data_IF_002563230370
#
_entry.id   IF_002563230370
#
_cell.length_a   1.000
_cell.length_b   1.000
_cell.length_c   1.000
_cell.angle_alpha   90.00
_cell.angle_beta   90.00
_cell.angle_gamma   90.00
#
_symmetry.space_group_name_H-M   'P 1'
#
loop_
_entity.id
_entity.type
_entity.pdbx_description
1 polymer ?
#
# COMPACT_ATOMS: atom_id res chain seq x y z
N UNK A 1 -9.43 13.45 28.49
CA UNK A 1 -10.68 13.20 27.81
C UNK A 1 -10.65 11.63 27.29
N UNK A 2 -11.74 11.29 27.92
CA UNK A 2 -11.72 9.28 27.83
C UNK A 2 -12.13 8.97 26.36
N UNK A 3 -11.36 8.35 25.53
CA UNK A 3 -11.69 7.66 24.49
C UNK A 3 -12.18 6.42 24.76
N UNK A 4 -12.84 5.80 24.09
CA UNK A 4 -13.46 4.50 24.34
C UNK A 4 -12.41 3.69 23.58
N UNK A 5 -12.19 3.72 21.75
CA UNK A 5 -11.77 3.34 20.96
C UNK A 5 -10.04 3.96 20.40
N UNK A 6 -9.69 4.89 20.85
CA UNK A 6 -8.47 5.34 21.38
C UNK A 6 -7.66 5.67 22.18
N UNK A 7 -6.09 5.60 22.45
CA UNK A 7 -5.37 6.02 23.09
C UNK A 7 -4.97 7.12 22.71
N UNK A 8 -4.65 8.47 23.62
CA UNK A 8 -3.69 9.94 23.18
C UNK A 8 -3.05 9.79 24.27
N UNK A 9 -1.27 10.14 23.90
CA UNK A 9 -0.52 10.37 24.05
C UNK A 9 -0.12 12.09 23.93
N UNK A 10 0.15 12.57 24.50
CA UNK A 10 1.22 13.46 24.12
C UNK A 10 2.40 13.84 24.77
N UNK A 11 3.64 13.35 24.18
CA UNK A 11 5.15 13.69 24.37
C UNK A 11 5.75 14.95 24.26
N UNK A 12 7.00 15.37 24.41
CA UNK A 12 7.92 15.84 23.96
C UNK A 12 7.24 16.78 22.06
N UNK A 13 5.59 17.74 22.29
CA UNK A 13 5.49 17.76 21.54
C UNK A 13 4.80 17.02 20.41
N UNK A 14 4.91 16.07 20.48
CA UNK A 14 4.27 14.73 19.39
C UNK A 14 2.95 14.08 20.15
N UNK A 15 2.25 13.78 19.48
CA UNK A 15 0.59 13.17 19.93
C UNK A 15 0.75 11.94 19.28
N UNK A 16 0.11 10.88 19.77
CA UNK A 16 0.11 9.79 19.19
C UNK A 16 -0.83 9.04 19.31
N UNK A 17 -1.60 8.97 18.67
CA UNK A 17 -2.75 8.39 18.25
C UNK A 17 -3.33 7.08 18.22
N UNK A 18 -3.21 6.49 19.07
CA UNK A 18 -3.77 5.01 18.92
C UNK A 18 -4.84 4.18 18.87
N UNK A 19 -5.52 3.49 17.88
CA UNK A 19 -6.23 3.07 17.88
C UNK A 19 -6.40 1.73 18.33
N UNK A 20 -7.31 1.35 19.48
CA UNK A 20 -7.29 0.35 20.51
C UNK A 20 -8.64 -0.59 20.23
N UNK A 21 -8.87 -1.16 19.45
CA UNK A 21 -9.72 -2.47 18.97
C UNK A 21 -8.52 -3.26 18.63
N UNK A 22 -7.99 -4.37 19.57
CA UNK A 22 -6.80 -4.82 18.67
C UNK A 22 -7.28 -6.37 19.05
N UNK A 23 -8.08 -6.99 19.51
CA UNK A 23 -9.38 -8.04 19.56
C UNK A 23 -10.04 -8.14 17.98
N UNK A 24 -10.54 -6.66 17.49
CA UNK A 24 -11.10 -6.47 16.00
C UNK A 24 -10.04 -6.01 15.24
N UNK A 25 -9.04 -6.41 15.80
CA UNK A 25 -7.65 -6.42 14.20
C UNK A 25 -8.10 -4.67 13.88
N UNK A 26 -8.15 -3.52 14.99
CA UNK A 26 -7.92 -2.34 14.80
C UNK A 26 -9.09 -1.93 13.91
N UNK A 27 -10.20 -2.51 13.29
CA UNK A 27 -11.27 -2.46 12.66
C UNK A 27 -12.00 -1.01 12.61
N UNK A 28 -12.15 -0.38 12.05
CA UNK A 28 -13.19 1.06 11.69
C UNK A 28 -14.43 1.31 12.08
N UNK A 29 -15.14 1.31 13.05
CA UNK A 29 -16.51 1.56 12.99
C UNK A 29 -16.87 3.50 13.02
N UNK A 30 -18.33 3.66 12.97
CA UNK A 30 -18.32 5.47 13.01
C UNK A 30 -17.86 5.87 14.25
N UNK A 31 -17.76 5.17 15.43
CA UNK A 31 -17.69 5.81 16.55
C UNK A 31 -16.12 5.73 16.58
N UNK A 32 -15.34 5.33 15.90
CA UNK A 32 -13.99 5.17 16.00
C UNK A 32 -13.57 6.34 14.79
N UNK A 33 -13.93 6.47 13.72
CA UNK A 33 -14.23 7.86 13.21
C UNK A 33 -14.62 8.93 13.81
N UNK A 34 -15.68 9.08 14.26
CA UNK A 34 -15.96 10.25 15.21
C UNK A 34 -15.05 10.55 16.87
N UNK A 35 -14.35 9.51 17.54
CA UNK A 35 -13.23 9.96 17.60
C UNK A 35 -12.01 10.06 17.26
N UNK A 36 -11.22 10.14 16.09
CA UNK A 36 -10.18 10.13 15.03
C UNK A 36 -10.75 11.70 14.96
N UNK A 37 -11.56 12.57 14.32
CA UNK A 37 -12.14 13.10 14.04
C UNK A 37 -11.82 14.44 15.24
N UNK A 38 -12.22 14.49 16.56
CA UNK A 38 -12.50 15.11 17.69
C UNK A 38 -10.78 15.13 18.21
N UNK A 39 -10.18 13.82 18.18
CA UNK A 39 -8.77 14.18 18.93
C UNK A 39 -8.23 14.93 17.61
N UNK A 40 -8.27 14.58 16.07
CA UNK A 40 -7.60 15.97 14.82
C UNK A 40 -7.65 17.24 15.14
N UNK A 41 -8.94 17.18 15.88
CA UNK A 41 -9.52 18.89 15.57
C UNK A 41 -8.95 19.33 17.33
N UNK A 42 -8.89 18.81 18.49
CA UNK A 42 -8.03 19.58 19.57
C UNK A 42 -6.57 19.45 18.92
N UNK A 43 -5.87 18.40 18.49
CA UNK A 43 -4.59 18.13 18.29
C UNK A 43 -3.97 19.36 17.64
N UNK A 44 -5.21 19.63 16.18
CA UNK A 44 -4.34 20.42 14.89
C UNK A 44 -4.73 21.85 15.75
N UNK A 45 -5.63 22.32 16.80
CA UNK A 45 -5.41 23.60 17.76
C UNK A 45 -4.46 23.86 18.94
N UNK A 46 -3.96 22.76 19.28
CA UNK A 46 -2.96 22.85 20.50
C UNK A 46 -1.85 22.74 19.79
N UNK A 47 -1.17 24.47 20.38
CA UNK A 47 -0.02 24.62 20.15
C UNK A 47 1.61 24.05 20.30
N UNK A 48 1.16 23.56 21.82
CA UNK A 48 2.38 22.64 22.45
C UNK A 48 2.47 21.31 21.11
N UNK A 49 1.21 21.08 20.42
CA UNK A 49 1.69 19.67 19.37
C UNK A 49 2.39 20.65 18.44
N UNK A 50 3.14 19.69 17.81
CA UNK A 50 3.96 19.90 16.66
C UNK A 50 4.20 18.85 15.58
N UNK A 51 4.02 17.84 16.21
CA UNK A 51 3.77 16.58 15.23
C UNK A 51 2.73 15.34 15.95
N UNK A 52 1.98 14.72 14.36
CA UNK A 52 1.23 13.42 14.90
C UNK A 52 1.55 12.23 14.76
N UNK A 53 1.83 10.97 15.57
CA UNK A 53 1.79 9.57 14.98
C UNK A 53 0.67 9.36 15.20
N UNK A 54 0.13 8.23 14.40
CA UNK A 54 -1.24 7.38 14.11
C UNK A 54 -0.51 6.22 13.84
N UNK A 55 -1.11 5.06 14.69
CA UNK A 55 -0.91 3.57 15.11
C UNK A 55 -2.48 2.98 15.27
N UNK A 56 -2.30 1.65 15.09
CA UNK A 56 -2.79 0.72 16.02
C UNK A 56 -1.98 -0.33 17.33
N UNK A 57 -3.26 -0.75 18.04
CA UNK A 57 -2.72 -1.16 19.24
C UNK A 57 -2.49 -2.87 19.22
N UNK A 58 -1.60 -3.33 19.65
CA UNK A 58 -1.10 -4.54 19.27
C UNK A 58 -0.08 -4.69 18.38
N UNK A 59 0.22 -6.18 17.94
CA UNK A 59 0.93 -6.02 16.90
C UNK A 59 0.85 -6.69 15.89
N UNK A 60 -1.29 -7.11 15.38
CA UNK A 60 -1.03 -7.89 14.70
C UNK A 60 -1.51 -7.24 13.19
N UNK A 61 -2.22 -5.80 13.63
CA UNK A 61 -2.60 -5.00 12.82
C UNK A 61 -2.42 -3.17 12.71
N UNK A 62 -2.29 -2.88 11.93
CA UNK A 62 -2.01 -1.18 12.13
C UNK A 62 -4.24 -0.70 12.19
N UNK A 63 -4.79 -1.00 10.94
CA UNK A 63 -5.80 -1.28 11.00
C UNK A 63 -6.71 -2.08 9.59
N UNK A 64 -7.25 -2.78 10.04
CA UNK A 64 -7.68 -4.32 9.03
C UNK A 64 -8.83 -3.82 8.06
N UNK A 65 -9.13 -2.48 8.08
CA UNK A 65 -10.27 -1.93 7.30
C UNK A 65 -11.83 -1.36 7.88
N UNK A 66 -12.80 -1.44 7.30
CA UNK A 66 -14.38 -1.06 7.81
C UNK A 66 -14.77 -2.34 8.52
N UNK A 67 -15.01 -2.29 9.61
CA UNK A 67 -15.49 -3.26 10.80
C UNK A 67 -16.84 -3.87 9.91
N UNK A 68 -16.83 -5.39 8.87
CA UNK A 68 -18.29 -5.72 8.28
C UNK A 68 -18.71 -6.25 9.35
N UNK A 69 -18.61 -6.27 10.64
CA UNK A 69 -20.01 -6.56 11.27
C UNK A 69 -20.61 -5.57 12.10
N UNK A 70 -20.23 -4.39 11.80
CA UNK A 70 -20.55 -2.97 11.99
C UNK A 70 -21.60 -2.98 10.56
N UNK A 71 -20.62 -2.96 9.06
CA UNK A 71 -21.31 -2.40 8.07
C UNK A 71 -22.76 -3.26 7.71
N UNK A 72 -22.73 -4.78 7.96
CA UNK A 72 -23.88 -5.30 7.40
C UNK A 72 -25.01 -5.32 8.24
N UNK A 73 -25.14 -4.20 9.33
CA UNK A 73 -26.31 -3.78 9.97
C UNK A 73 -26.69 -2.42 9.75
N UNK A 74 -25.91 -1.80 8.11
CA UNK A 74 -26.08 -0.35 8.13
C UNK A 74 -27.52 -0.61 6.77
N UNK A 75 -28.21 0.63 7.26
CA UNK A 75 -28.81 1.15 5.87
C UNK A 75 -27.95 1.95 4.84
N UNK A 76 -28.73 1.82 3.27
CA UNK A 76 -27.62 3.23 2.86
C UNK A 76 -27.34 4.05 3.19
N UNK A 77 -28.74 4.71 3.93
CA UNK A 77 -28.26 6.31 4.65
C UNK A 77 -27.27 6.43 5.40
N UNK A 78 -27.04 5.12 6.24
CA UNK A 78 -25.95 5.15 7.26
C UNK A 78 -24.65 4.30 6.54
N UNK A 79 -24.81 3.90 5.79
CA UNK A 79 -23.00 3.29 4.55
C UNK A 79 -23.02 4.44 4.13
N UNK A 80 -23.57 5.77 3.78
CA UNK A 80 -23.47 6.64 2.88
C UNK A 80 -22.64 7.89 4.00
N UNK A 81 -22.77 7.42 5.05
CA UNK A 81 -22.62 9.09 6.32
C UNK A 81 -21.14 7.43 6.71
N UNK A 82 -21.12 7.02 6.78
CA UNK A 82 -19.71 5.91 7.37
C UNK A 82 -18.83 6.18 6.31
N UNK A 83 -19.16 6.29 4.77
CA UNK A 83 -18.35 6.38 3.83
C UNK A 83 -18.40 8.03 3.85
N UNK A 84 -18.91 8.95 4.11
CA UNK A 84 -18.64 10.46 3.91
C UNK A 84 -17.85 10.45 5.54
N UNK A 85 -18.01 10.10 6.69
CA UNK A 85 -16.72 10.35 7.65
C UNK A 85 -15.69 9.85 7.64
N UNK A 86 -15.49 8.67 6.37
CA UNK A 86 -13.84 8.14 6.38
C UNK A 86 -13.41 9.19 5.42
N UNK A 87 -13.89 10.01 4.54
CA UNK A 87 -13.68 10.61 3.60
C UNK A 87 -13.04 11.99 4.10
N UNK A 88 -14.08 12.37 5.26
CA UNK A 88 -13.69 13.78 5.95
C UNK A 88 -12.46 13.16 7.01
N UNK A 89 -12.09 12.25 7.64
CA UNK A 89 -10.88 12.01 8.62
C UNK A 89 -9.64 11.81 7.53
N UNK A 90 -9.75 11.61 6.61
CA UNK A 90 -8.61 10.97 5.77
C UNK A 90 -7.93 12.34 5.48
N UNK A 91 -9.17 13.29 4.98
CA UNK A 91 -8.90 14.88 4.49
C UNK A 91 -8.61 15.88 5.32
N UNK A 92 -8.57 15.21 6.49
CA UNK A 92 -8.13 16.01 7.76
C UNK A 92 -6.59 15.57 8.04
N UNK A 93 -6.45 14.40 7.99
CA UNK A 93 -5.24 13.84 7.96
C UNK A 93 -4.18 14.43 7.44
N UNK A 94 -4.85 14.97 5.60
CA UNK A 94 -4.05 14.98 4.80
C UNK A 94 -3.98 16.75 4.68
N UNK A 95 -4.68 17.42 5.31
CA UNK A 95 -4.92 18.79 5.40
C UNK A 95 -4.25 19.52 6.62
N UNK A 96 -3.97 18.93 7.85
CA UNK A 96 -3.52 19.30 8.96
C UNK A 96 -2.38 20.13 8.56
N UNK A 97 -2.04 21.08 9.08
CA UNK A 97 -0.42 21.74 9.21
C UNK A 97 0.46 21.32 9.67
N UNK A 98 0.32 20.21 10.28
CA UNK A 98 1.70 19.66 11.63
C UNK A 98 1.90 18.03 10.58
N UNK A 99 3.06 17.51 10.54
CA UNK A 99 3.38 16.58 10.02
C UNK A 99 2.91 15.48 10.73
N UNK A 100 2.27 14.77 10.18
CA UNK A 100 1.78 12.74 10.50
C UNK A 100 2.41 12.20 10.02
N UNK A 101 2.60 11.38 10.92
CA UNK A 101 3.16 9.81 10.53
C UNK A 101 1.85 8.88 11.53
N UNK A 102 2.05 7.85 9.72
CA UNK A 102 1.78 6.52 10.05
C UNK A 102 2.66 5.75 10.63
N UNK A 103 2.88 4.54 11.83
CA UNK A 103 3.64 3.55 11.74
C UNK A 103 2.93 2.32 11.70
N UNK A 104 3.68 1.69 10.70
CA UNK A 104 2.78 0.39 10.37
C UNK A 104 4.14 -0.43 10.63
N UNK A 105 3.86 -1.88 10.96
CA UNK A 105 4.97 -3.09 10.70
C UNK A 105 5.59 -3.70 9.61
N UNK A 106 6.26 -4.51 9.75
CA UNK A 106 6.61 -5.22 8.23
C UNK A 106 6.00 -6.07 7.71
N UNK A 107 4.94 -6.54 8.18
CA UNK A 107 3.63 -7.56 8.05
C UNK A 107 2.54 -6.70 7.46
N UNK A 108 2.45 -5.60 8.24
CA UNK A 108 1.83 -5.01 8.14
C UNK A 108 1.59 -4.18 6.78
N UNK A 109 3.11 -3.56 6.03
CA UNK A 109 3.39 -3.09 4.72
C UNK A 109 2.85 -4.58 3.77
N UNK A 110 3.23 -5.54 3.88
CA UNK A 110 3.05 -6.52 3.08
C UNK A 110 1.22 -7.24 2.91
N UNK A 111 0.25 -6.91 4.02
CA UNK A 111 -0.73 -7.33 3.96
C UNK A 111 -1.16 -6.05 3.04
N UNK A 112 -0.88 -5.18 3.35
CA UNK A 112 -1.72 -3.89 2.29
C UNK A 112 -1.18 -3.36 1.23
N UNK A 113 0.00 -4.43 0.80
CA UNK A 113 0.44 -4.40 -0.44
C UNK A 113 1.40 -3.51 -0.94
N UNK A 114 2.16 -3.03 0.10
CA UNK A 114 2.95 -1.50 -0.24
C UNK A 114 4.61 -2.11 -0.50
N UNK A 115 4.81 -3.98 0.02
CA UNK A 115 5.87 -4.60 0.04
C UNK A 115 5.13 -6.05 -0.43
N UNK A 116 6.59 -6.67 -1.50
CA UNK A 116 5.92 -7.84 -1.86
C UNK A 116 6.17 -8.60 -0.76
N UNK A 117 7.68 -8.95 -0.02
CA UNK A 117 8.12 -9.61 0.60
C UNK A 117 8.43 -8.80 2.06
N UNK A 118 8.31 -9.77 3.33
CA UNK A 118 8.73 -9.36 4.27
C UNK A 118 9.79 -11.24 4.96
N UNK A 119 11.19 -10.01 5.26
CA UNK A 119 11.88 -11.48 5.59
C UNK A 119 13.13 -11.07 6.64
N UNK A 120 13.94 -11.50 7.35
CA UNK A 120 14.64 -11.35 8.51
C UNK A 120 15.81 -10.33 8.21
N UNK A 121 15.92 -9.01 8.91
CA UNK A 121 17.01 -7.88 8.23
C UNK A 121 18.08 -8.67 7.97
N UNK A 122 18.58 -9.72 8.54
CA UNK A 122 19.95 -10.45 7.81
C UNK A 122 19.90 -11.13 6.71
N UNK A 123 18.67 -11.40 6.28
CA UNK A 123 18.65 -12.11 4.95
C UNK A 123 17.97 -11.20 3.81
N UNK A 124 18.01 -10.03 4.15
CA UNK A 124 17.16 -8.70 3.15
C UNK A 124 18.18 -8.83 2.01
N UNK A 125 19.39 -8.74 1.96
CA UNK A 125 20.80 -8.75 0.74
C UNK A 125 20.02 -9.55 -0.27
N UNK A 126 20.36 -10.81 0.82
CA UNK A 126 20.21 -12.53 0.07
C UNK A 126 19.15 -12.69 -0.58
N UNK A 127 18.16 -12.50 -0.06
CA UNK A 127 16.50 -12.84 -1.11
C UNK A 127 16.29 -11.58 -2.11
N UNK A 128 16.77 -9.96 -2.11
CA UNK A 128 16.91 -9.27 -3.02
C UNK A 128 17.84 -10.23 -4.00
N UNK A 129 18.94 -10.37 -3.89
CA UNK A 129 19.92 -10.88 -4.71
C UNK A 129 18.99 -12.16 -5.76
N UNK A 130 18.29 -12.79 -4.97
CA UNK A 130 18.34 -14.22 -5.46
C UNK A 130 16.83 -13.58 -6.47
N UNK A 131 15.80 -12.65 -5.92
CA UNK A 131 15.15 -12.14 -6.71
C UNK A 131 15.40 -11.33 -8.05
N UNK A 132 16.43 -10.78 -8.11
CA UNK A 132 17.33 -10.15 -9.32
C UNK A 132 18.31 -11.26 -10.36
N UNK A 133 18.37 -12.12 -9.88
CA UNK A 133 19.08 -13.47 -10.42
C UNK A 133 17.40 -14.33 -10.90
N UNK A 134 16.63 -13.93 -10.47
CA UNK A 134 16.24 -14.57 -11.02
C UNK A 134 15.18 -13.90 -12.54
N UNK A 135 15.26 -12.35 -12.20
CA UNK A 135 14.49 -11.49 -13.41
C UNK A 135 16.21 -11.79 -14.19
N UNK A 136 17.52 -11.45 -14.03
CA UNK A 136 18.38 -12.02 -14.96
C UNK A 136 18.21 -13.28 -15.97
N UNK A 137 17.34 -13.88 -15.61
CA UNK A 137 16.70 -15.28 -16.35
C UNK A 137 16.29 -14.73 -17.42
N UNK A 138 15.41 -13.57 -17.76
CA UNK A 138 14.61 -13.34 -18.56
C UNK A 138 15.27 -12.53 -19.88
N UNK A 139 14.79 -12.12 -20.98
CA UNK A 139 14.79 -11.37 -22.41
C UNK A 139 15.36 -10.06 -21.68
N UNK A 140 16.22 -9.65 -21.37
CA UNK A 140 16.57 -7.52 -20.54
C UNK A 140 15.53 -6.83 -21.76
N UNK A 141 15.58 -7.61 -23.04
CA UNK A 141 14.72 -6.30 -23.97
C UNK A 141 13.01 -6.69 -23.63
N UNK A 142 12.67 -7.94 -23.27
CA UNK A 142 11.06 -7.65 -23.09
C UNK A 142 10.84 -7.62 -21.69
N UNK A 143 11.93 -7.44 -20.71
CA UNK A 143 11.68 -6.74 -19.48
C UNK A 143 11.60 -5.34 -19.30
N UNK A 144 12.13 -4.88 -20.50
CA UNK A 144 12.22 -3.56 -20.32
C UNK A 144 10.83 -3.08 -21.18
N UNK A 145 10.55 -3.54 -22.08
CA UNK A 145 8.79 -3.74 -22.34
C UNK A 145 8.22 -3.62 -21.37
N UNK A 146 8.07 -4.74 -20.89
CA UNK A 146 7.51 -4.71 -19.53
C UNK A 146 7.16 -3.29 -18.64
N UNK A 147 7.98 -3.17 -18.10
CA UNK A 147 8.31 -1.73 -17.08
C UNK A 147 7.69 -0.47 -17.60
N UNK A 148 8.35 -0.26 -19.18
CA UNK A 148 8.02 0.55 -20.16
C UNK A 148 6.08 0.32 -20.10
N UNK A 149 5.62 -0.59 -20.85
CA UNK A 149 4.33 -1.20 -20.64
C UNK A 149 3.60 -0.29 -19.32
N UNK A 150 3.98 -1.37 -18.31
CA UNK A 150 3.59 -0.95 -17.09
C UNK A 150 3.35 0.90 -16.58
N UNK A 151 4.20 0.98 -16.42
CA UNK A 151 4.28 2.88 -16.10
C UNK A 151 3.35 3.98 -17.06
N UNK A 152 3.43 3.39 -18.62
CA UNK A 152 2.84 3.79 -19.07
C UNK A 152 1.19 3.66 -19.08
N UNK A 153 0.74 2.31 -19.12
CA UNK A 153 -0.65 1.70 -18.29
C UNK A 153 -0.98 2.85 -17.07
N UNK A 154 -0.15 3.27 -16.29
CA UNK A 154 -0.69 3.40 -15.40
C UNK A 154 -1.35 5.24 -15.43
N UNK A 155 -2.44 4.69 -14.73
CA UNK A 155 -2.95 6.71 -15.36
C UNK A 155 -3.86 6.33 -16.47
N UNK A 156 -3.20 5.90 -17.19
CA UNK A 156 -4.18 5.70 -19.01
C UNK A 156 -5.80 5.22 -18.71
N UNK A 157 -6.46 5.67 -19.99
CA UNK A 157 -7.50 4.47 -20.14
C UNK A 157 -7.00 3.38 -20.92
N UNK A 158 -7.97 2.01 -21.10
CA UNK A 158 -7.69 0.96 -21.29
C UNK A 158 -7.22 0.81 -22.46
N UNK A 159 -7.72 1.72 -23.82
CA UNK A 159 -7.59 1.36 -25.15
C UNK A 159 -5.97 2.28 -25.35
N UNK A 160 -5.41 2.98 -24.95
CA UNK A 160 -4.88 3.64 -24.86
C UNK A 160 -2.84 2.87 -23.97
N UNK A 161 -3.73 2.08 -23.02
CA UNK A 161 -2.96 1.24 -22.22
C UNK A 161 -2.28 0.08 -23.18
N UNK A 162 -3.40 -0.35 -24.47
CA UNK A 162 -3.51 -1.81 -24.64
C UNK A 162 -3.06 -0.76 -26.30
N UNK A 163 -2.85 -0.03 -26.83
CA UNK A 163 -2.23 0.52 -27.83
C UNK A 163 -0.83 0.59 -27.37
N UNK A 164 -0.86 1.26 -26.37
CA UNK A 164 0.83 0.58 -25.87
C UNK A 164 1.69 -0.51 -25.94
N UNK A 165 0.60 -1.19 -25.18
CA UNK A 165 1.19 -2.71 -24.80
C UNK A 165 1.60 -3.23 -26.25
N UNK A 166 0.54 -3.14 -27.17
CA UNK A 166 0.66 -3.96 -28.68
C UNK A 166 2.41 -3.42 -29.25
N UNK A 167 2.84 -1.98 -29.22
CA UNK A 167 3.68 -1.49 -29.72
C UNK A 167 5.07 -1.94 -28.67
N UNK A 168 5.09 -2.32 -27.68
CA UNK A 168 5.83 -3.14 -26.99
C UNK A 168 5.66 -4.76 -26.93
N UNK A 169 4.86 -5.28 -27.05
CA UNK A 169 4.63 -6.67 -27.68
C UNK A 169 5.38 -6.61 -29.23
N UNK A 170 5.13 -6.18 -30.09
CA UNK A 170 6.02 -5.80 -31.54
C UNK A 170 7.24 -5.48 -31.04
N UNK A 171 8.01 -4.55 -30.54
CA UNK A 171 9.33 -4.72 -29.89
C UNK A 171 10.32 -5.84 -29.45
N UNK A 172 9.14 -6.33 -28.51
CA UNK A 172 9.57 -7.62 -28.58
C UNK A 172 10.40 -8.52 -29.61
N UNK A 173 9.43 -8.52 -30.46
CA UNK A 173 9.45 -9.51 -31.93
C UNK A 173 11.03 -8.77 -33.16
N UNK A 174 11.41 -7.48 -32.60
CA UNK A 174 12.74 -6.98 -33.37
C UNK A 174 13.96 -7.61 -32.70
N UNK A 175 13.62 -8.39 -31.20
CA UNK A 175 15.14 -8.49 -30.40
C UNK A 175 15.59 -10.16 -30.91
N UNK A 176 16.65 -10.60 -30.95
CA UNK A 176 17.38 -11.85 -30.77
C UNK A 176 16.91 -12.96 -30.16
N UNK A 177 16.72 -12.14 -28.38
CA UNK A 177 16.02 -12.82 -27.75
C UNK A 177 14.78 -13.77 -27.58
N UNK A 178 14.23 -12.81 -28.20
CA UNK A 178 12.63 -13.49 -28.39
C UNK A 178 12.16 -14.44 -29.71
N UNK A 179 13.68 -14.77 -30.66
CA UNK A 179 13.66 -15.57 -31.27
C UNK A 179 14.25 -16.69 -30.83
N UNK A 180 15.48 -16.62 -29.83
CA UNK A 180 16.30 -17.60 -29.03
C UNK A 180 15.35 -17.88 -27.92
N UNK A 181 14.54 -17.41 -27.18
CA UNK A 181 13.29 -17.92 -26.33
C UNK A 181 12.36 -18.96 -27.19
N UNK A 182 11.67 -18.22 -28.00
CA UNK A 182 10.82 -19.50 -28.98
C UNK A 182 11.33 -20.61 -29.15
N UNK A 183 12.62 -20.45 -30.04
CA UNK A 183 13.04 -21.44 -30.71
C UNK A 183 14.06 -22.75 -29.30
N UNK A 184 14.58 -22.32 -28.03
CA UNK A 184 14.82 -23.22 -26.80
C UNK A 184 13.34 -23.85 -26.69
N UNK A 185 12.07 -23.13 -26.56
CA UNK A 185 11.08 -23.45 -25.34
C UNK A 185 10.67 -24.79 -27.07
N UNK A 186 10.12 -24.74 -28.47
CA UNK A 186 10.19 -25.38 -28.64
C UNK A 186 11.28 -26.27 -28.94
N UNK A 187 13.12 -26.75 -28.43
CA UNK A 187 13.90 -27.36 -28.28
C UNK A 187 13.92 -28.28 -26.74
N UNK A 188 12.69 -27.91 -26.17
CA UNK A 188 12.70 -27.90 -24.50
C UNK A 188 14.21 -27.87 -23.73
N UNK A 189 15.04 -27.18 -24.33
CA UNK A 189 16.15 -26.37 -23.67
C UNK A 189 16.27 -24.79 -22.89
N UNK A 190 17.05 -24.88 -22.27
CA UNK A 190 17.15 -23.32 -21.78
C UNK A 190 17.69 -22.63 -22.80
N UNK A 191 16.79 -21.02 -22.89
CA UNK A 191 17.83 -20.20 -23.31
C UNK A 191 18.55 -19.42 -22.83
N UNK A 192 19.21 -18.76 -23.71
CA UNK A 192 20.25 -18.11 -23.82
C UNK A 192 20.41 -16.46 -24.02
N UNK A 193 19.70 -15.30 -23.19
CA UNK A 193 19.25 -14.14 -23.55
C UNK A 193 20.94 -13.46 -23.74
N UNK A 194 21.06 -12.73 -24.79
CA UNK A 194 22.28 -11.87 -24.82
C UNK A 194 21.74 -9.92 -24.95
N UNK A 195 20.24 -9.86 -24.66
CA UNK A 195 19.80 -8.48 -24.56
C UNK A 195 20.43 -7.61 -25.82
N UNK A 196 20.03 -8.04 -26.79
CA UNK A 196 19.98 -7.23 -28.14
C UNK A 196 18.83 -8.51 -29.12
#
# INVERSE_FOLDING_TARGET
MDFEYLLLNIDDGIATITINRPELLNAITPAVYHELKESLIILSSDSAVKALIITGAGNKAFIAGADIAAMSKMSSIEAMRFAAAGKEAVSRIEKISKPVIAIISAEQALQIGLVNQVVGAEQLMSETVQLAKKLLQKAPVALSMAKRCIHRAIGSDTDDGLEFEINCFAHCFSSQDQKEGMKAFLEKRSPIYKGY
#
